data_IF_353972395947
#
_entry.id   IF_353972395947
#
_cell.length_a   1.000
_cell.length_b   1.000
_cell.length_c   1.000
_cell.angle_alpha   90.00
_cell.angle_beta   90.00
_cell.angle_gamma   90.00
#
_symmetry.space_group_name_H-M   'P 1'
#
loop_
_entity.id
_entity.type
_entity.pdbx_description
1 polymer ?
#
# COMPACT_ATOMS: atom_id res chain seq x y z
N UNK A 1 33.88 61.98 50.45
CA UNK A 1 33.45 60.92 49.33
C UNK A 1 34.02 59.86 49.14
N UNK A 2 33.87 59.09 50.01
CA UNK A 2 32.74 57.61 50.78
C UNK A 2 32.86 56.83 49.25
N UNK A 3 32.91 55.72 49.49
CA UNK A 3 33.04 54.21 50.03
C UNK A 3 31.93 53.43 49.80
N UNK A 4 31.92 52.54 49.50
CA UNK A 4 31.12 50.60 49.57
C UNK A 4 30.70 50.38 48.47
N UNK A 5 31.10 49.14 48.06
CA UNK A 5 31.67 47.81 48.48
C UNK A 5 30.66 47.28 48.82
N UNK A 6 30.58 45.71 48.68
CA UNK A 6 29.81 44.83 48.73
C UNK A 6 29.22 43.97 47.32
N UNK A 7 29.02 42.64 46.87
CA UNK A 7 29.67 41.59 47.74
C UNK A 7 28.85 40.61 47.61
N UNK A 8 29.31 38.92 47.26
CA UNK A 8 28.05 38.38 47.60
C UNK A 8 27.55 37.42 46.15
N UNK A 9 28.16 36.88 45.29
CA UNK A 9 29.04 34.96 45.15
C UNK A 9 27.73 34.66 46.07
N UNK A 10 27.12 33.79 45.24
CA UNK A 10 27.06 32.26 45.24
C UNK A 10 26.27 31.03 44.61
N UNK A 11 26.90 30.41 44.16
CA UNK A 11 26.22 28.95 44.51
C UNK A 11 24.37 28.61 43.39
N UNK A 12 23.95 27.51 43.27
CA UNK A 12 24.11 26.43 43.01
C UNK A 12 23.53 25.90 41.60
N UNK A 13 24.42 24.63 40.67
CA UNK A 13 23.85 24.27 40.38
C UNK A 13 22.37 23.70 39.97
N UNK A 14 22.32 23.12 38.46
CA UNK A 14 21.54 22.07 37.93
C UNK A 14 20.48 22.05 37.56
N UNK A 15 19.67 21.83 36.41
CA UNK A 15 18.37 21.32 36.30
C UNK A 15 18.17 21.91 34.32
N UNK A 16 18.49 20.73 33.62
CA UNK A 16 17.73 21.00 32.20
C UNK A 16 16.17 20.10 32.68
N UNK A 17 15.56 21.10 32.25
CA UNK A 17 14.37 21.05 31.85
C UNK A 17 14.03 21.73 30.21
N UNK A 18 14.31 20.39 29.33
CA UNK A 18 13.64 20.80 28.06
C UNK A 18 12.59 20.17 28.22
N UNK A 19 11.42 21.34 28.21
CA UNK A 19 9.81 21.60 27.48
C UNK A 19 9.54 21.33 26.07
N UNK A 20 10.25 20.91 25.52
CA UNK A 20 9.61 21.10 24.08
C UNK A 20 7.99 20.86 24.53
N UNK A 21 7.27 21.13 23.40
CA UNK A 21 6.09 20.93 23.48
C UNK A 21 5.35 19.72 22.51
N UNK A 22 5.32 18.48 22.74
CA UNK A 22 5.35 17.36 21.72
C UNK A 22 3.95 17.51 20.98
N UNK A 23 4.18 17.81 19.28
CA UNK A 23 3.17 17.96 18.69
C UNK A 23 2.21 16.92 19.00
N UNK A 24 0.96 17.15 18.86
CA UNK A 24 -0.20 16.39 18.52
C UNK A 24 -0.53 15.31 17.88
N UNK A 25 -0.85 14.14 18.21
CA UNK A 25 -0.35 12.58 17.35
C UNK A 25 -1.91 13.12 16.40
N UNK A 26 -1.45 12.76 15.20
CA UNK A 26 -2.76 13.14 14.31
C UNK A 26 -3.96 11.46 15.06
N UNK A 27 -4.94 12.07 14.12
CA UNK A 27 -5.93 11.57 14.65
C UNK A 27 -5.76 10.02 14.01
N UNK A 28 -6.54 8.71 14.40
CA UNK A 28 -6.71 7.17 13.79
C UNK A 28 -7.29 7.60 12.74
N UNK A 29 -7.54 6.99 11.55
CA UNK A 29 -8.09 6.72 10.61
C UNK A 29 -9.08 5.93 10.90
N UNK A 30 -10.79 6.16 10.65
CA UNK A 30 -11.72 5.04 10.78
C UNK A 30 -11.72 4.04 10.22
N UNK A 31 -11.92 3.13 11.28
CA UNK A 31 -11.80 1.17 10.72
C UNK A 31 -12.62 0.64 9.60
N UNK A 32 -12.35 0.25 8.62
CA UNK A 32 -13.32 -0.04 7.46
C UNK A 32 -14.71 -1.11 8.07
N UNK A 33 -15.55 -0.41 7.54
CA UNK A 33 -16.81 -1.25 7.55
C UNK A 33 -16.70 -2.82 7.77
N UNK A 34 -17.14 -3.79 8.14
CA UNK A 34 -16.91 -5.26 8.35
C UNK A 34 -17.55 -6.31 7.40
N UNK A 35 -17.16 -6.48 6.56
CA UNK A 35 -17.97 -7.33 5.03
C UNK A 35 -19.40 -7.70 5.24
N UNK A 36 -19.95 -7.65 4.46
CA UNK A 36 -21.43 -8.30 4.53
C UNK A 36 -21.25 -9.91 4.64
N UNK A 37 -22.34 -10.02 5.95
CA UNK A 37 -22.46 -11.72 6.44
C UNK A 37 -23.40 -12.48 4.89
N UNK A 38 -22.76 -13.48 4.73
CA UNK A 38 -23.03 -14.01 3.12
C UNK A 38 -24.55 -14.72 3.88
N UNK A 39 -25.64 -14.77 3.23
CA UNK A 39 -27.15 -15.38 3.38
C UNK A 39 -26.87 -16.94 3.76
N UNK A 40 -27.58 -17.58 4.90
CA UNK A 40 -26.98 -18.57 5.06
C UNK A 40 -27.42 -20.00 4.32
N UNK A 41 -26.76 -20.79 3.92
CA UNK A 41 -26.91 -21.80 2.88
C UNK A 41 -26.89 -23.08 3.97
N UNK A 42 -28.22 -23.68 3.73
CA UNK A 42 -28.42 -25.15 4.25
C UNK A 42 -27.24 -26.07 4.20
N UNK A 43 -26.08 -25.93 4.10
CA UNK A 43 -25.46 -27.50 4.09
C UNK A 43 -24.19 -27.67 5.13
N UNK A 44 -24.68 -28.71 6.29
CA UNK A 44 -23.90 -28.86 7.29
C UNK A 44 -22.27 -29.68 6.99
N UNK A 45 -21.06 -29.02 6.87
CA UNK A 45 -19.64 -29.36 7.19
C UNK A 45 -19.47 -28.29 8.35
N UNK A 46 -19.09 -29.02 9.38
CA UNK A 46 -18.53 -28.86 10.92
C UNK A 46 -17.19 -27.97 10.68
N UNK A 47 -17.26 -26.68 10.78
CA UNK A 47 -15.72 -25.84 10.95
C UNK A 47 -15.83 -26.42 12.75
N UNK A 48 -14.83 -26.00 13.20
CA UNK A 48 -14.71 -26.26 15.13
C UNK A 48 -14.92 -24.82 15.31
N UNK A 49 -15.78 -24.52 16.17
CA UNK A 49 -16.61 -23.12 16.97
C UNK A 49 -15.34 -22.61 17.85
N UNK A 50 -14.19 -21.99 17.93
CA UNK A 50 -13.41 -21.98 19.18
C UNK A 50 -14.66 -21.62 20.60
N UNK A 51 -14.40 -22.01 21.82
CA UNK A 51 -14.88 -21.17 22.81
C UNK A 51 -14.39 -20.09 23.22
N UNK A 52 -15.39 -19.15 23.81
CA UNK A 52 -15.31 -18.00 24.57
C UNK A 52 -14.17 -18.03 25.24
N UNK A 53 -13.47 -17.02 25.27
CA UNK A 53 -12.46 -16.79 26.23
C UNK A 53 -13.10 -16.28 27.49
N UNK A 54 -12.13 -16.60 28.74
CA UNK A 54 -13.20 -16.19 30.11
C UNK A 54 -12.58 -14.49 30.64
N UNK A 55 -13.24 -13.89 31.37
CA UNK A 55 -12.62 -12.77 31.52
C UNK A 55 -11.16 -12.52 32.50
N UNK A 56 -10.49 -11.48 32.47
CA UNK A 56 -9.70 -10.92 33.08
C UNK A 56 -9.82 -10.56 34.28
N UNK A 57 -9.30 -11.42 35.33
CA UNK A 57 -9.17 -11.44 36.72
C UNK A 57 -8.58 -10.28 37.16
N UNK A 58 -8.33 -9.46 37.79
CA UNK A 58 -7.49 -8.21 38.59
C UNK A 58 -6.76 -8.95 39.75
N UNK A 59 -5.46 -8.10 39.17
CA UNK A 59 -4.20 -8.72 40.23
C UNK A 59 -4.51 -8.05 41.83
N UNK A 60 -4.17 -9.07 42.63
CA UNK A 60 -3.99 -7.91 44.01
C UNK A 60 -2.52 -8.03 44.27
N UNK A 61 -2.47 -6.45 45.08
CA UNK A 61 -1.19 -5.82 45.51
C UNK A 61 -0.47 -6.71 46.73
N UNK A 62 0.80 -6.96 46.01
CA UNK A 62 1.62 -7.72 47.30
C UNK A 62 2.60 -6.55 47.72
N UNK A 63 1.73 -6.74 49.45
CA UNK A 63 2.42 -6.35 50.84
C UNK A 63 3.83 -7.28 50.92
N UNK A 64 4.85 -6.22 51.91
CA UNK A 64 6.29 -6.87 52.23
C UNK A 64 6.39 -8.07 53.07
N UNK A 65 7.55 -8.56 53.22
CA UNK A 65 8.01 -9.38 54.04
C UNK A 65 8.73 -9.92 54.49
N UNK A 66 9.98 -10.05 54.78
CA UNK A 66 10.96 -10.89 55.42
C UNK A 66 11.60 -12.21 54.77
N UNK A 67 12.86 -11.99 54.58
CA UNK A 67 14.04 -13.05 54.37
C UNK A 67 14.09 -15.05 54.50
N UNK A 68 14.33 -15.42 54.11
CA UNK A 68 15.65 -16.10 54.20
C UNK A 68 15.97 -17.12 53.34
N UNK A 69 17.28 -17.98 53.20
CA UNK A 69 18.27 -17.71 52.74
C UNK A 69 19.13 -18.99 51.69
N UNK A 70 18.59 -19.62 50.79
CA UNK A 70 19.10 -20.04 49.97
C UNK A 70 19.28 -20.01 48.48
N UNK A 71 20.46 -19.51 48.29
CA UNK A 71 20.70 -19.55 46.45
C UNK A 71 20.49 -20.59 45.94
N UNK A 72 19.79 -20.46 44.93
CA UNK A 72 19.67 -21.92 44.05
C UNK A 72 19.47 -20.30 42.68
N UNK A 73 20.01 -20.58 41.81
CA UNK A 73 20.10 -19.79 40.80
C UNK A 73 19.15 -20.34 39.72
N UNK A 74 17.85 -20.37 39.48
CA UNK A 74 17.23 -21.01 38.57
C UNK A 74 16.50 -19.91 38.28
N UNK A 75 16.97 -19.33 37.06
CA UNK A 75 16.35 -18.02 35.85
C UNK A 75 14.60 -19.27 35.29
N UNK A 76 13.63 -18.66 35.82
CA UNK A 76 12.74 -18.86 34.92
C UNK A 76 12.97 -19.77 33.27
N UNK A 77 13.01 -20.31 32.62
CA UNK A 77 13.32 -20.28 30.79
C UNK A 77 12.47 -19.28 30.18
N UNK A 78 12.98 -18.36 29.84
CA UNK A 78 12.72 -17.18 28.83
C UNK A 78 11.57 -17.74 27.96
N UNK A 79 10.29 -16.97 27.95
CA UNK A 79 9.37 -17.96 26.26
C UNK A 79 10.41 -17.85 24.91
N UNK A 80 10.25 -19.05 23.95
CA UNK A 80 11.03 -18.89 23.09
C UNK A 80 10.81 -17.42 21.77
N UNK A 81 11.39 -16.19 21.60
CA UNK A 81 11.46 -15.33 21.48
C UNK A 81 10.45 -15.80 19.91
N UNK A 82 9.37 -15.39 19.53
CA UNK A 82 8.95 -14.74 18.42
C UNK A 82 9.83 -15.05 17.02
N UNK A 83 9.74 -16.26 16.17
CA UNK A 83 10.47 -16.95 14.84
C UNK A 83 10.73 -15.38 14.19
N UNK A 84 11.86 -15.00 13.84
CA UNK A 84 12.48 -13.65 13.33
C UNK A 84 11.50 -13.60 11.96
N UNK A 85 11.02 -12.95 11.83
CA UNK A 85 10.12 -12.22 10.17
C UNK A 85 11.12 -12.70 9.21
N UNK A 86 11.36 -13.49 8.19
CA UNK A 86 12.15 -13.49 7.23
C UNK A 86 12.10 -12.00 7.02
N UNK A 87 13.49 -11.35 6.83
CA UNK A 87 13.09 -9.93 6.16
C UNK A 87 13.88 -10.26 4.78
N UNK A 88 14.40 -11.07 4.55
CA UNK A 88 15.18 -11.35 2.76
C UNK A 88 13.96 -10.87 1.41
N UNK A 89 14.64 -9.39 0.64
CA UNK A 89 13.65 -9.18 0.29
C UNK A 89 13.13 -10.16 -0.92
N UNK A 90 12.16 -10.40 -2.10
CA UNK A 90 11.54 -11.13 -2.99
C UNK A 90 12.47 -10.53 -3.93
N UNK A 91 12.93 -8.88 -4.15
CA UNK A 91 13.08 -8.49 -5.34
C UNK A 91 11.96 -8.64 -6.39
N UNK A 92 11.24 -8.45 -6.59
CA UNK A 92 10.13 -8.93 -7.13
C UNK A 92 9.90 -7.99 -8.21
N UNK A 93 9.99 -7.85 -9.39
CA UNK A 93 9.98 -6.78 -10.36
C UNK A 93 8.43 -6.75 -11.36
N UNK A 94 8.05 -5.98 -11.12
CA UNK A 94 6.47 -5.28 -11.29
C UNK A 94 7.00 -5.26 -12.55
N UNK A 95 5.70 -5.99 -13.41
CA UNK A 95 5.81 -6.13 -15.14
C UNK A 95 6.50 -6.34 -15.75
N UNK A 96 7.64 -7.43 -15.46
CA UNK A 96 8.45 -8.00 -15.78
C UNK A 96 8.29 -9.41 -16.99
N UNK A 97 6.60 -9.73 -16.45
CA UNK A 97 5.87 -10.73 -17.49
C UNK A 97 5.25 -9.73 -18.58
N UNK A 98 5.39 -8.88 -18.64
CA UNK A 98 4.85 -7.68 -19.56
C UNK A 98 5.49 -7.58 -21.32
N UNK A 99 5.13 -7.22 -22.26
CA UNK A 99 5.92 -7.81 -23.25
C UNK A 99 6.15 -6.39 -23.72
N UNK A 100 7.36 -6.21 -24.12
CA UNK A 100 8.16 -5.23 -24.69
C UNK A 100 7.65 -3.86 -24.96
N UNK A 101 6.82 -4.24 -26.20
CA UNK A 101 5.77 -3.16 -26.44
C UNK A 101 4.75 -3.49 -25.77
N UNK A 102 4.38 -2.17 -25.92
CA UNK A 102 2.48 -2.34 -25.62
C UNK A 102 1.97 -1.46 -26.41
N UNK A 103 0.96 -2.27 -26.77
CA UNK A 103 0.15 -1.55 -27.95
C UNK A 103 -1.15 -0.62 -27.94
N UNK A 104 -1.32 -0.29 -26.94
CA UNK A 104 -2.55 0.77 -26.69
C UNK A 104 -1.79 2.43 -27.23
N UNK A 105 -2.22 3.29 -27.82
CA UNK A 105 -2.29 4.22 -28.40
C UNK A 105 -3.05 5.18 -27.43
N UNK A 106 -1.92 6.04 -26.82
CA UNK A 106 -2.53 7.16 -25.66
C UNK A 106 -3.10 7.98 -26.56
N UNK A 107 -4.70 8.96 -26.62
CA UNK A 107 -5.08 9.88 -26.99
C UNK A 107 -4.78 10.69 -27.23
N UNK A 108 -4.70 11.62 -28.47
CA UNK A 108 -3.89 12.67 -28.06
C UNK A 108 -4.17 13.86 -27.00
N UNK A 109 -2.90 14.25 -26.39
CA UNK A 109 -2.98 14.92 -25.19
C UNK A 109 -1.90 16.23 -25.40
N UNK A 110 -1.63 17.03 -24.28
CA UNK A 110 -0.46 18.10 -24.76
C UNK A 110 0.58 18.12 -23.33
N UNK A 111 0.58 16.79 -22.84
CA UNK A 111 1.18 16.29 -21.42
C UNK A 111 2.60 16.04 -21.77
N UNK A 112 3.45 16.36 -21.40
CA UNK A 112 4.65 16.13 -21.50
C UNK A 112 5.22 14.93 -20.83
N UNK A 113 5.20 13.58 -20.73
CA UNK A 113 5.62 12.17 -20.40
C UNK A 113 6.25 11.22 -20.90
N UNK A 114 6.90 10.40 -20.96
CA UNK A 114 7.43 9.04 -20.91
C UNK A 114 6.32 8.09 -21.46
N UNK A 115 5.39 8.18 -22.40
CA UNK A 115 4.41 7.51 -22.59
C UNK A 115 4.44 6.02 -22.52
N UNK A 116 5.61 5.51 -22.75
CA UNK A 116 5.47 3.76 -23.04
C UNK A 116 6.24 3.44 -21.44
N UNK A 117 6.45 4.44 -20.71
CA UNK A 117 7.25 4.14 -19.67
C UNK A 117 5.77 4.29 -18.19
N UNK A 118 4.69 5.58 -18.80
CA UNK A 118 3.78 5.50 -18.05
C UNK A 118 2.85 4.35 -18.43
N UNK A 119 2.67 3.89 -19.00
CA UNK A 119 1.72 2.62 -19.99
C UNK A 119 2.43 1.13 -19.16
N UNK A 120 3.76 1.08 -18.85
CA UNK A 120 4.19 -0.09 -18.36
C UNK A 120 4.12 0.06 -16.84
N UNK A 121 4.46 0.76 -16.30
CA UNK A 121 3.79 1.33 -14.93
C UNK A 121 1.89 1.26 -14.65
N UNK A 122 1.20 1.44 -15.56
CA UNK A 122 -0.14 1.65 -15.50
C UNK A 122 -0.36 0.03 -15.80
N UNK A 123 0.16 -0.92 -16.66
CA UNK A 123 -0.20 -2.25 -17.33
C UNK A 123 0.60 -3.19 -15.82
N UNK A 124 1.52 -3.12 -15.59
CA UNK A 124 2.27 -3.23 -14.24
C UNK A 124 1.07 -3.56 -12.58
N UNK A 125 0.32 -2.43 -12.81
CA UNK A 125 -0.36 -1.50 -11.16
C UNK A 125 -0.81 -2.64 -10.63
N UNK A 126 -1.13 -3.13 -9.46
CA UNK A 126 -1.39 -4.45 -9.15
C UNK A 126 -2.70 -3.71 -7.75
N UNK A 127 -2.96 -2.14 -7.53
CA UNK A 127 -3.29 -1.34 -6.79
C UNK A 127 -4.97 -0.92 -7.80
N UNK A 128 -5.09 -1.41 -9.29
CA UNK A 128 -5.50 -0.60 -9.96
C UNK A 128 -6.34 -2.24 -11.00
N UNK A 129 -7.79 -2.20 -10.91
CA UNK A 129 -9.00 -3.13 -11.85
C UNK A 129 -8.67 -2.50 -13.13
N UNK A 130 -8.78 -3.40 -13.82
CA UNK A 130 -8.73 -3.33 -15.30
C UNK A 130 -9.88 -1.99 -15.95
N UNK A 131 -11.18 -1.94 -15.29
CA UNK A 131 -11.53 -0.43 -16.05
C UNK A 131 -11.01 0.49 -15.57
N UNK A 132 -10.36 0.95 -14.08
CA UNK A 132 -9.74 1.28 -13.84
C UNK A 132 -8.41 2.22 -14.44
N UNK A 133 -7.45 1.10 -14.99
CA UNK A 133 -6.51 1.28 -15.99
C UNK A 133 -7.36 2.02 -17.15
N UNK A 134 -8.09 1.33 -17.57
CA UNK A 134 -8.68 1.82 -19.14
C UNK A 134 -9.24 3.27 -19.24
N UNK A 135 -10.06 3.66 -18.06
CA UNK A 135 -10.22 4.89 -17.55
C UNK A 135 -9.35 5.72 -17.30
N UNK A 136 -8.10 5.30 -17.01
CA UNK A 136 -7.34 6.40 -16.58
C UNK A 136 -6.53 6.55 -18.18
N UNK A 137 -6.29 5.62 -19.19
CA UNK A 137 -6.16 5.84 -20.64
C UNK A 137 -7.10 6.66 -21.14
N UNK A 138 -8.06 6.35 -21.17
CA UNK A 138 -9.34 7.73 -21.55
C UNK A 138 -9.32 8.99 -20.80
N UNK A 139 -8.82 9.04 -19.90
CA UNK A 139 -8.51 10.13 -19.32
C UNK A 139 -7.63 11.18 -19.34
N UNK A 140 -6.69 10.36 -20.00
CA UNK A 140 -5.11 11.39 -20.22
C UNK A 140 -5.34 12.51 -20.47
N UNK A 141 -6.11 12.91 -21.77
CA UNK A 141 -6.31 14.37 -22.50
C UNK A 141 -6.93 15.25 -21.15
N UNK A 142 -7.74 15.31 -20.58
CA UNK A 142 -8.20 16.05 -19.20
C UNK A 142 -7.52 16.27 -18.13
N UNK A 143 -6.22 15.51 -17.91
CA UNK A 143 -5.50 15.00 -16.52
C UNK A 143 -4.47 16.49 -16.94
N UNK A 144 -3.83 17.16 -15.56
CA UNK A 144 -2.91 18.09 -15.58
C UNK A 144 -1.61 17.25 -15.59
N UNK A 145 -0.69 17.75 -15.71
CA UNK A 145 1.06 17.38 -15.73
C UNK A 145 0.75 16.81 -14.55
N UNK A 146 0.54 17.80 -13.59
CA UNK A 146 0.72 17.17 -12.22
C UNK A 146 -0.12 16.38 -11.35
N UNK A 147 -1.18 15.43 -12.41
CA UNK A 147 -2.09 14.65 -11.91
C UNK A 147 -1.11 13.19 -12.90
N UNK A 148 -0.60 13.26 -14.17
CA UNK A 148 0.46 12.40 -14.00
C UNK A 148 1.58 12.05 -13.25
N UNK A 149 2.15 13.27 -13.05
CA UNK A 149 3.05 13.06 -12.57
C UNK A 149 3.40 12.21 -11.16
N UNK A 150 1.90 12.76 -10.52
CA UNK A 150 1.45 12.09 -9.34
C UNK A 150 1.13 10.51 -9.30
N UNK A 151 0.53 10.00 -10.59
CA UNK A 151 0.36 8.63 -10.76
C UNK A 151 1.67 8.18 -10.93
N UNK A 152 2.29 8.76 -11.97
CA UNK A 152 4.21 8.21 -12.55
C UNK A 152 4.63 7.79 -10.42
N UNK A 153 4.34 8.89 -9.54
CA UNK A 153 5.03 8.95 -8.42
C UNK A 153 4.43 7.77 -7.57
N UNK A 154 3.07 6.87 -7.81
CA UNK A 154 2.40 5.81 -7.12
C UNK A 154 2.61 4.81 -7.80
N UNK A 155 2.47 4.82 -8.49
CA UNK A 155 3.26 3.51 -9.37
C UNK A 155 4.59 3.07 -9.14
N UNK A 156 5.41 4.12 -9.07
CA UNK A 156 7.05 4.00 -8.82
C UNK A 156 6.92 3.24 -7.47
N UNK A 157 6.28 3.98 -6.35
CA UNK A 157 6.46 3.54 -5.14
C UNK A 157 5.72 2.25 -4.63
N UNK A 158 4.68 2.44 -5.61
CA UNK A 158 4.14 0.63 -5.58
C UNK A 158 5.19 -0.39 -5.80
N UNK A 159 5.48 -0.26 -7.10
CA UNK A 159 7.52 -1.03 -7.72
C UNK A 159 7.87 -1.43 -6.49
N UNK A 160 8.66 -0.38 -5.54
CA UNK A 160 9.62 -0.45 -4.70
C UNK A 160 8.94 -1.36 -3.71
N UNK A 161 7.55 -1.17 -3.48
CA UNK A 161 7.01 -1.73 -2.01
C UNK A 161 7.02 -2.97 -2.49
N UNK A 162 6.60 -3.68 -3.54
CA UNK A 162 6.55 -4.78 -4.17
C UNK A 162 7.60 -5.72 -4.52
N UNK A 163 8.58 -4.89 -4.76
CA UNK A 163 10.45 -5.24 -4.67
C UNK A 163 10.77 -5.66 -3.05
N UNK A 164 10.35 -4.93 -1.85
CA UNK A 164 10.66 -5.27 -0.38
C UNK A 164 10.07 -6.46 -0.09
N UNK A 165 8.70 -6.61 -0.77
CA UNK A 165 7.99 -8.09 0.19
C UNK A 165 9.00 -9.15 0.55
N UNK A 166 8.63 -9.82 1.45
CA UNK A 166 9.24 -11.19 1.53
C UNK A 166 9.17 -11.89 0.78
N UNK A 167 10.22 -13.28 0.62
CA UNK A 167 10.34 -14.19 -0.27
C UNK A 167 9.01 -14.75 -0.30
N UNK A 168 8.78 -15.25 0.89
CA UNK A 168 7.40 -15.89 1.45
C UNK A 168 6.37 -15.29 0.27
N UNK A 169 5.66 -14.15 -0.01
CA UNK A 169 4.89 -13.89 -1.15
C UNK A 169 5.58 -13.96 -2.64
N UNK A 170 6.44 -14.80 -2.94
CA UNK A 170 6.91 -14.47 -4.69
C UNK A 170 5.80 -15.11 -5.32
N UNK A 171 5.47 -16.66 -4.48
CA UNK A 171 4.28 -17.88 -5.34
C UNK A 171 3.06 -16.68 -5.58
N UNK A 172 2.63 -15.65 -4.90
CA UNK A 172 1.21 -14.92 -5.08
C UNK A 172 1.42 -13.76 -5.89
N UNK A 173 2.77 -13.30 -5.57
CA UNK A 173 3.18 -12.31 -6.41
C UNK A 173 3.08 -12.68 -8.13
N UNK A 174 3.76 -13.48 -8.23
CA UNK A 174 3.80 -14.73 -9.81
C UNK A 174 2.75 -14.56 -10.41
N UNK A 175 1.65 -15.00 -9.63
CA UNK A 175 0.23 -15.00 -9.94
C UNK A 175 -0.81 -13.64 -10.18
N UNK A 176 -0.63 -12.92 -9.13
CA UNK A 176 -0.69 -11.52 -9.46
C UNK A 176 -0.46 -10.91 -11.13
N UNK A 177 1.23 -10.89 -10.90
CA UNK A 177 1.76 -10.70 -12.23
C UNK A 177 0.95 -11.11 -13.44
N UNK A 178 0.55 -13.10 -13.35
CA UNK A 178 0.52 -13.34 -14.39
C UNK A 178 -0.98 -13.39 -14.58
N UNK A 179 -2.00 -12.64 -13.37
CA UNK A 179 -3.19 -11.88 -13.61
C UNK A 179 -3.23 -10.09 -14.49
N UNK A 180 -2.29 -9.26 -13.94
CA UNK A 180 -1.98 -8.57 -14.66
C UNK A 180 -1.71 -8.47 -15.67
N UNK A 181 -0.44 -9.35 -16.25
CA UNK A 181 -0.57 -9.85 -17.92
C UNK A 181 -1.85 -9.98 -18.57
N UNK A 182 -2.68 -11.38 -18.25
CA UNK A 182 -4.03 -11.24 -18.98
C UNK A 182 -4.60 -10.41 -19.05
N UNK A 183 -5.02 -9.19 -17.81
CA UNK A 183 -6.20 -8.41 -17.74
C UNK A 183 -5.46 -7.36 -19.01
N UNK A 184 -4.37 -7.19 -19.25
CA UNK A 184 -3.85 -6.06 -20.47
C UNK A 184 -3.88 -6.76 -21.54
N UNK A 185 -3.78 -7.79 -21.94
CA UNK A 185 -3.91 -8.48 -23.02
C UNK A 185 -5.46 -8.38 -23.74
N UNK A 186 -6.14 -8.50 -22.47
CA UNK A 186 -7.67 -8.19 -22.80
C UNK A 186 -8.15 -7.00 -23.35
N UNK A 187 -7.10 -5.69 -22.56
CA UNK A 187 -7.74 -4.61 -22.53
C UNK A 187 -6.94 -3.84 -24.00
N UNK A 188 -5.85 -4.34 -24.19
CA UNK A 188 -5.17 -3.75 -25.93
C UNK A 188 -6.49 -5.09 -26.64
N UNK A 189 -6.92 -5.66 -26.71
CA UNK A 189 -7.49 -6.26 -27.78
C UNK A 189 -9.02 -5.37 -27.87
N UNK A 190 -9.25 -4.86 -26.70
CA UNK A 190 -10.31 -4.55 -26.58
C UNK A 190 -10.41 -2.95 -27.36
N UNK A 191 -8.97 -2.23 -26.87
CA UNK A 191 -8.82 -0.51 -27.59
C UNK A 191 -8.43 -1.21 -29.22
N UNK A 192 -7.75 -2.29 -29.89
CA UNK A 192 -7.99 -2.68 -30.87
C UNK A 192 -9.51 -2.92 -31.71
N UNK A 193 -10.24 -3.56 -30.97
CA UNK A 193 -11.55 -3.62 -31.82
C UNK A 193 -12.50 -2.09 -31.35
N UNK A 194 -12.26 -1.51 -30.72
CA UNK A 194 -12.83 -0.26 -30.77
C UNK A 194 -12.41 0.78 -31.77
N UNK A 195 -10.75 0.79 -32.15
CA UNK A 195 -10.44 1.37 -33.51
C UNK A 195 -10.75 0.91 -34.62
N UNK A 196 -11.22 -0.44 -34.73
CA UNK A 196 -11.30 -1.05 -35.93
C UNK A 196 -12.94 -0.48 -36.28
N UNK A 197 -13.99 -1.15 -35.32
CA UNK A 197 -15.21 -0.65 -35.51
C UNK A 197 -15.24 1.07 -35.84
N UNK A 198 -14.76 1.68 -35.34
CA UNK A 198 -14.66 3.27 -35.52
C UNK A 198 -13.84 3.60 -36.96
N UNK A 199 -13.34 3.23 -37.35
CA UNK A 199 -13.32 3.35 -38.61
C UNK A 199 -13.95 2.78 -39.83
N UNK A 200 -14.47 1.58 -39.47
CA UNK A 200 -15.76 0.79 -40.55
C UNK A 200 -17.18 1.50 -39.96
N UNK A 201 -17.35 2.66 -39.11
CA UNK A 201 -18.35 3.55 -39.06
C UNK A 201 -18.00 4.60 -39.87
N UNK A 202 -16.70 5.32 -39.83
CA UNK A 202 -16.42 6.44 -40.47
C UNK A 202 -16.20 6.09 -41.95
N UNK A 203 -16.09 4.97 -42.80
CA UNK A 203 -15.91 4.47 -43.84
C UNK A 203 -17.28 4.24 -44.42
N UNK A 204 -18.72 3.76 -43.47
CA UNK A 204 -19.81 3.65 -43.76
C UNK A 204 -20.84 4.61 -43.84
N UNK A 205 -19.94 5.88 -43.11
CA UNK A 205 -20.72 7.14 -43.41
C UNK A 205 -20.13 8.05 -44.64
N UNK A 206 -18.59 7.95 -44.79
CA UNK A 206 -18.11 8.65 -45.73
C UNK A 206 -18.71 7.82 -47.28
N UNK A 207 -19.38 6.50 -47.52
CA UNK A 207 -19.91 5.88 -48.43
C UNK A 207 -21.67 6.77 -48.52
N UNK A 208 -21.93 6.54 -47.14
CA UNK A 208 -23.45 7.05 -47.28
C UNK A 208 -23.80 8.39 -48.04
N UNK A 209 -22.67 9.29 -47.54
CA UNK A 209 -22.24 10.52 -48.14
C UNK A 209 -22.36 10.52 -49.65
N UNK A 210 -21.11 9.83 -49.85
CA UNK A 210 -20.93 9.52 -51.49
C UNK A 210 -22.15 9.52 -52.15
N UNK A 211 -23.33 8.95 -51.57
CA UNK A 211 -24.30 7.92 -52.33
C UNK A 211 -25.37 8.87 -51.94
N UNK A 212 -25.32 9.60 -51.63
CA UNK A 212 -26.25 10.79 -50.89
C UNK A 212 -27.56 10.69 -50.36
N UNK A 213 -27.29 10.00 -49.67
CA UNK A 213 -27.97 9.69 -48.47
C UNK A 213 -28.03 10.14 -47.15
#
# INVERSE_FOLDING_TARGET
>A
MTMNDDNQNSNQAGGGDDNYPIPPTPPTPPTPPAPPIPPADDNQQAYPVYPPQPPTQPFPPSQGGYQDPYANSGLPPTPPAPPEEDKTPANFKLGEKLPATLNITIPENDLDFEQDYFLRLLAGSISLSKDEKKRIIESIPKLKQSQIDELIRIFEEEKVKFASLSEKHVAQLEKLAVQQYNEWMDIEGEFQQQARRKEEEIKADEIRKKLGL
#
